data_IF_426027285121
#
_entry.id   IF_426027285121
#
_cell.length_a   1.000
_cell.length_b   1.000
_cell.length_c   1.000
_cell.angle_alpha   90.00
_cell.angle_beta   90.00
_cell.angle_gamma   90.00
#
_symmetry.space_group_name_H-M   'P 1'
#
loop_
_entity.id
_entity.type
_entity.pdbx_description
1 polymer ?
#
# COMPACT_ATOMS: atom_id res chain seq x y z
N UNK A 1 7.79 -8.17 -29.21
CA UNK A 1 7.01 -7.67 -27.66
C UNK A 1 7.96 -8.42 -26.96
N UNK A 2 8.48 -7.82 -26.40
CA UNK A 2 10.01 -7.41 -25.54
C UNK A 2 9.60 -6.57 -24.36
N UNK A 3 9.66 -7.35 -22.72
CA UNK A 3 8.84 -6.18 -21.81
C UNK A 3 10.28 -5.48 -21.63
N UNK A 4 9.98 -4.12 -21.16
CA UNK A 4 11.32 -3.42 -20.97
C UNK A 4 11.95 -3.50 -19.27
N UNK A 5 13.48 -4.00 -19.32
CA UNK A 5 14.14 -4.35 -18.21
C UNK A 5 13.92 -3.96 -17.06
N UNK A 6 13.00 -2.16 -16.84
CA UNK A 6 13.23 -1.77 -15.98
C UNK A 6 11.92 -2.19 -15.03
N UNK A 7 10.98 -2.85 -15.64
CA UNK A 7 9.91 -3.66 -15.26
C UNK A 7 10.36 -4.95 -14.22
N UNK A 8 10.64 -6.14 -14.85
CA UNK A 8 11.77 -7.00 -14.47
C UNK A 8 12.40 -6.96 -13.40
N UNK A 9 13.47 -5.87 -13.58
CA UNK A 9 14.07 -5.91 -12.41
C UNK A 9 13.83 -4.69 -11.25
N UNK A 10 12.59 -4.04 -11.21
CA UNK A 10 11.45 -3.51 -9.99
C UNK A 10 10.75 -4.75 -9.65
N UNK A 11 10.31 -6.05 -10.35
CA UNK A 11 9.93 -7.12 -9.89
C UNK A 11 10.60 -7.75 -8.60
N UNK A 12 11.75 -8.00 -9.73
CA UNK A 12 13.01 -8.90 -8.65
C UNK A 12 13.59 -8.24 -7.38
N UNK A 13 14.24 -6.61 -7.46
CA UNK A 13 14.19 -5.91 -6.39
C UNK A 13 12.93 -5.72 -5.52
N UNK A 14 11.78 -5.87 -5.79
CA UNK A 14 10.74 -6.20 -4.76
C UNK A 14 10.43 -7.41 -4.44
N UNK A 15 10.57 -8.34 -4.90
CA UNK A 15 10.43 -9.83 -4.15
C UNK A 15 11.92 -10.22 -4.05
N UNK A 16 13.43 -9.57 -3.82
CA UNK A 16 14.14 -9.50 -2.52
C UNK A 16 14.23 -8.50 -1.77
N UNK A 17 13.37 -7.70 -1.14
CA UNK A 17 13.83 -6.37 -0.51
C UNK A 17 13.93 -6.49 0.71
N UNK A 18 13.52 -8.05 1.30
CA UNK A 18 13.54 -8.30 2.50
C UNK A 18 14.43 -9.42 3.41
N UNK A 19 15.24 -9.23 2.67
CA UNK A 19 16.82 -10.28 2.56
C UNK A 19 16.22 -11.90 1.63
N UNK A 20 15.23 -12.32 1.46
CA UNK A 20 15.15 -13.40 1.22
C UNK A 20 14.30 -13.38 0.09
N UNK A 21 14.07 -14.20 -0.68
CA UNK A 21 12.89 -14.13 -2.02
C UNK A 21 11.19 -14.15 -1.82
N UNK A 22 10.73 -13.53 -1.44
CA UNK A 22 9.28 -13.35 -1.32
C UNK A 22 8.77 -13.52 -2.62
N UNK A 23 7.83 -14.14 -3.21
CA UNK A 23 6.95 -14.58 -4.28
C UNK A 23 5.86 -13.70 -3.95
N UNK A 24 4.79 -12.95 -4.93
CA UNK A 24 3.57 -12.43 -4.95
C UNK A 24 2.48 -13.05 -5.12
N UNK A 25 2.19 -13.54 -3.68
CA UNK A 25 1.02 -14.59 -3.09
C UNK A 25 0.80 -14.18 -2.05
N UNK A 26 -0.41 -14.78 -1.64
CA UNK A 26 -0.99 -14.44 -0.20
C UNK A 26 0.30 -14.68 0.92
N UNK A 27 1.05 -15.64 1.26
CA UNK A 27 2.11 -15.91 2.02
C UNK A 27 3.29 -15.06 2.20
N UNK A 28 3.73 -14.59 0.74
CA UNK A 28 4.50 -13.48 0.86
C UNK A 28 4.62 -12.05 0.56
N UNK A 29 3.37 -12.00 0.16
CA UNK A 29 2.42 -10.54 0.58
C UNK A 29 2.59 -10.08 2.27
N UNK A 30 2.27 -11.17 3.16
CA UNK A 30 1.93 -11.15 4.20
C UNK A 30 3.18 -10.76 5.11
N UNK A 31 4.25 -11.17 4.63
CA UNK A 31 5.52 -11.03 4.97
C UNK A 31 6.03 -10.11 4.32
N UNK A 32 5.90 -8.90 3.48
CA UNK A 32 6.47 -7.97 2.71
C UNK A 32 5.12 -6.63 3.55
N UNK A 33 4.31 -6.93 3.32
CA UNK A 33 3.25 -5.56 4.01
C UNK A 33 2.80 -5.78 5.63
N UNK A 34 2.48 -4.86 6.04
CA UNK A 34 1.63 -4.99 7.50
C UNK A 34 0.28 -4.26 7.53
N UNK A 35 0.07 -3.62 6.44
CA UNK A 35 -1.21 -3.11 6.50
C UNK A 35 -2.16 -4.31 6.80
N UNK A 36 -3.32 -4.25 7.51
CA UNK A 36 -4.72 -5.01 7.67
C UNK A 36 -5.65 -5.07 6.80
N UNK A 37 -5.83 -3.68 6.03
CA UNK A 37 -6.54 -3.22 5.30
C UNK A 37 -6.29 -3.75 3.55
N UNK A 38 -4.68 -3.35 3.20
CA UNK A 38 -3.65 -3.87 2.07
C UNK A 38 -3.87 -5.43 2.46
N UNK A 39 -3.88 -6.15 3.15
CA UNK A 39 -3.66 -8.11 3.15
C UNK A 39 -5.19 -8.47 2.56
N UNK A 40 -6.81 -7.35 3.66
CA UNK A 40 -7.47 -7.97 3.74
C UNK A 40 -8.09 -7.66 2.31
N UNK A 41 -7.37 -6.67 1.46
CA UNK A 41 -7.89 -6.51 -0.16
C UNK A 41 -7.34 -8.06 -0.77
N UNK A 42 -7.07 -8.21 -0.83
CA UNK A 42 -5.96 -9.22 -2.02
C UNK A 42 -6.35 -10.78 -1.27
N UNK A 43 -6.38 -11.30 -0.32
CA UNK A 43 -7.31 -12.73 -0.20
C UNK A 43 -7.23 -12.55 1.53
N UNK A 44 -8.01 -13.63 2.01
CA UNK A 44 -8.71 -13.82 3.70
C UNK A 44 -8.69 -12.82 4.23
N UNK A 45 -9.63 -11.99 3.60
CA UNK A 45 -10.26 -10.54 3.82
C UNK A 45 -11.01 -10.82 5.33
N UNK A 46 -11.82 -11.94 5.83
CA UNK A 46 -12.32 -12.21 6.91
C UNK A 46 -11.43 -12.42 8.27
N UNK A 47 -10.80 -13.77 8.04
CA UNK A 47 -9.25 -13.82 8.73
C UNK A 47 -8.67 -11.88 9.26
N UNK A 48 -8.56 -12.25 8.43
CA UNK A 48 -7.25 -10.62 8.45
C UNK A 48 -7.73 -9.52 9.42
N UNK A 49 -9.19 -9.12 9.49
CA UNK A 49 -9.92 -8.20 9.79
C UNK A 49 -10.49 -8.77 11.20
N UNK A 50 -10.72 -10.19 11.36
CA UNK A 50 -10.85 -10.85 12.96
C UNK A 50 -9.85 -10.60 13.72
N UNK A 51 -8.96 -11.13 13.05
CA UNK A 51 -7.59 -11.12 13.94
C UNK A 51 -7.21 -9.91 14.37
N UNK A 52 -7.40 -8.84 13.50
CA UNK A 52 -6.94 -7.83 13.65
C UNK A 52 -7.92 -7.24 14.47
N UNK A 53 -9.17 -7.26 14.78
CA UNK A 53 -9.85 -7.04 15.32
C UNK A 53 -9.74 -7.41 16.75
N UNK A 54 -9.46 -8.74 17.18
CA UNK A 54 -9.37 -9.26 18.55
C UNK A 54 -8.00 -8.43 18.96
N UNK A 55 -6.87 -8.51 18.20
CA UNK A 55 -5.86 -7.59 18.87
C UNK A 55 -5.32 -6.68 18.80
N UNK A 56 -6.49 -5.73 17.96
CA UNK A 56 -6.18 -4.16 18.46
C UNK A 56 -5.73 -3.33 17.60
N UNK A 57 -5.56 -3.92 15.98
CA UNK A 57 -3.93 -3.67 15.36
C UNK A 57 -4.83 -2.49 14.65
N UNK A 58 -3.69 -1.28 14.55
CA UNK A 58 -4.24 0.34 14.02
C UNK A 58 -3.65 0.21 12.63
N UNK A 59 -4.54 0.69 11.64
CA UNK A 59 -3.79 0.83 10.11
C UNK A 59 -3.34 1.99 9.92
N UNK A 60 -2.51 2.18 9.56
CA UNK A 60 -2.13 3.97 9.07
C UNK A 60 -2.64 4.37 7.92
N UNK A 61 -3.18 3.66 7.20
CA UNK A 61 -3.57 4.19 5.61
C UNK A 61 -2.98 4.80 4.92
N UNK A 62 -1.48 4.54 4.90
CA UNK A 62 -0.51 5.39 4.02
C UNK A 62 -0.94 4.30 2.76
N UNK A 63 -0.95 3.29 2.30
CA UNK A 63 -0.59 2.45 1.31
C UNK A 63 -2.22 2.63 0.08
N UNK A 64 -1.69 2.58 -0.88
CA UNK A 64 -2.89 2.60 -2.06
C UNK A 64 -3.99 1.90 -1.93
N UNK A 65 -4.29 0.88 -1.89
CA UNK A 65 -5.50 0.00 -1.03
C UNK A 65 -6.15 0.76 -0.19
N UNK A 66 -5.16 0.93 0.97
CA UNK A 66 -5.68 1.31 2.53
C UNK A 66 -6.90 2.71 2.08
N UNK A 67 -5.88 3.58 1.47
CA UNK A 67 -6.32 5.19 0.84
C UNK A 67 -7.32 4.68 -0.09
N UNK A 68 -8.37 3.72 -1.13
CA UNK A 68 -8.80 3.64 -2.47
C UNK A 68 -10.16 3.01 -1.33
N UNK A 69 -9.80 2.50 -0.35
CA UNK A 69 -11.19 1.47 0.48
C UNK A 69 -11.58 2.69 1.15
N UNK A 70 -11.08 3.51 2.09
CA UNK A 70 -11.55 4.41 3.00
C UNK A 70 -12.06 5.53 2.38
N UNK A 71 -11.72 5.88 0.92
CA UNK A 71 -12.22 6.70 0.03
C UNK A 71 -11.01 8.03 0.13
N UNK A 72 -9.53 8.61 0.84
CA UNK A 72 -9.04 9.12 0.74
C UNK A 72 -8.17 9.79 -0.42
N UNK A 73 -7.60 10.65 -1.09
CA UNK A 73 -6.57 10.13 -1.97
C UNK A 73 -5.07 9.57 -1.75
N UNK A 74 -4.99 8.61 -2.25
CA UNK A 74 -4.00 7.81 -2.23
C UNK A 74 -2.65 8.76 -2.46
N UNK A 75 -1.66 8.89 -1.90
CA UNK A 75 -0.22 9.25 -1.81
C UNK A 75 0.55 9.05 -3.02
N UNK A 76 0.17 8.83 -4.37
CA UNK A 76 0.51 8.55 -5.83
C UNK A 76 -0.06 9.36 -6.67
N UNK A 77 0.81 9.28 -7.53
CA UNK A 77 0.88 10.65 -9.19
C UNK A 77 0.43 12.34 -8.44
N UNK A 78 -0.96 13.03 -9.17
CA UNK A 78 -1.09 14.26 -8.53
C UNK A 78 -1.71 14.14 -6.90
N UNK A 79 -1.96 13.02 -6.36
CA UNK A 79 -2.15 13.29 -4.54
C UNK A 79 -0.76 13.17 -4.00
N UNK A 80 0.13 13.36 -4.10
CA UNK A 80 1.62 13.98 -4.08
C UNK A 80 1.99 15.35 -3.72
N UNK A 81 1.29 16.08 -4.51
CA UNK A 81 1.31 17.17 -4.68
C UNK A 81 0.05 18.21 -3.58
N UNK A 82 0.67 19.33 -2.66
CA UNK A 82 -0.72 19.96 -2.21
C UNK A 82 -0.80 21.20 -3.00
N UNK A 83 -1.82 21.72 -2.83
CA UNK A 83 -1.87 23.32 -3.75
C UNK A 83 -1.94 24.61 -2.32
N UNK A 84 -1.05 25.70 -2.21
CA UNK A 84 -0.97 26.50 -1.25
C UNK A 84 -1.53 27.40 -1.63
N UNK A 85 -2.34 28.56 -1.61
CA UNK A 85 -2.77 29.69 -1.99
C UNK A 85 -2.85 30.99 -0.78
N UNK A 86 -1.47 31.76 -1.13
CA UNK A 86 -1.55 32.62 0.09
C UNK A 86 -2.92 33.93 0.01
N UNK A 87 -3.88 34.19 0.38
CA UNK A 87 -4.98 34.70 0.70
C UNK A 87 -4.12 36.14 1.09
N UNK A 88 -4.67 36.90 0.55
CA UNK A 88 -4.01 38.77 0.83
C UNK A 88 -5.25 39.60 1.66
N UNK A 89 -5.10 39.13 2.76
CA UNK A 89 -5.50 39.64 3.85
C UNK A 89 -6.17 41.10 3.25
N UNK A 90 -7.24 41.75 2.47
CA UNK A 90 -7.81 43.03 2.65
C UNK A 90 -7.49 44.09 3.66
N UNK A 91 -7.19 45.42 3.31
CA UNK A 91 -6.70 46.03 4.76
C UNK A 91 -7.47 46.67 5.56
#
# INVERSE_FOLDING_TARGET
>A
MAVDRRHVALLAAQMCARGEVLGITRYGLARMKESVLNLASFEKTADHLFDAAYYGQRDRIEGVSECIIVGVPAGIGTGVLQLLHRHAQPP
#
